data_IF_059517067926
#
_entry.id   IF_059517067926
#
_cell.length_a   1.000
_cell.length_b   1.000
_cell.length_c   1.000
_cell.angle_alpha   90.00
_cell.angle_beta   90.00
_cell.angle_gamma   90.00
#
_symmetry.space_group_name_H-M   'P 1'
#
loop_
_entity.id
_entity.type
_entity.pdbx_description
1 polymer ?
#
# COMPACT_ATOMS: atom_id res chain seq x y z
N UNK A 1 30.48 -10.65 52.72
CA UNK A 1 31.34 -11.09 51.85
C UNK A 1 30.40 -11.74 50.88
N UNK A 2 30.21 -13.26 51.08
CA UNK A 2 29.47 -13.70 49.73
C UNK A 2 28.47 -12.84 48.87
N UNK A 3 27.42 -12.22 49.67
CA UNK A 3 26.75 -11.48 49.00
C UNK A 3 26.46 -10.24 48.31
N UNK A 4 27.53 -9.49 48.69
CA UNK A 4 28.75 -8.83 48.01
C UNK A 4 29.50 -9.33 46.49
N UNK A 5 30.03 -10.34 46.34
CA UNK A 5 30.15 -10.69 45.44
C UNK A 5 29.23 -11.72 44.16
N UNK A 6 27.99 -11.66 44.93
CA UNK A 6 27.20 -12.47 44.10
C UNK A 6 26.23 -11.01 43.50
N UNK A 7 26.11 -10.29 44.23
CA UNK A 7 25.78 -8.65 43.63
C UNK A 7 26.66 -8.01 42.21
N UNK A 8 28.16 -8.15 42.78
CA UNK A 8 28.72 -7.68 41.69
C UNK A 8 29.06 -8.65 40.40
N UNK A 9 29.23 -9.68 40.28
CA UNK A 9 28.76 -11.19 39.61
C UNK A 9 27.58 -10.61 38.59
N UNK A 10 26.31 -10.31 39.51
CA UNK A 10 25.38 -10.10 38.43
C UNK A 10 25.13 -9.07 37.85
N UNK A 11 25.77 -7.78 38.59
CA UNK A 11 25.76 -6.55 38.03
C UNK A 11 27.28 -6.42 36.59
N UNK A 12 28.18 -7.19 36.99
CA UNK A 12 28.85 -7.85 35.43
C UNK A 12 27.97 -8.56 34.59
N UNK A 13 27.17 -9.47 34.52
CA UNK A 13 26.28 -10.24 33.84
C UNK A 13 25.34 -9.26 33.06
N UNK A 14 24.19 -8.90 33.76
CA UNK A 14 23.36 -8.09 33.48
C UNK A 14 24.34 -6.96 31.90
N UNK A 15 25.32 -5.86 32.78
CA UNK A 15 26.22 -4.91 31.96
C UNK A 15 26.55 -5.64 30.89
N UNK A 16 26.96 -6.59 31.02
CA UNK A 16 27.57 -8.12 29.65
C UNK A 16 26.30 -8.13 28.50
N UNK A 17 24.86 -8.21 29.06
CA UNK A 17 23.97 -8.44 28.36
C UNK A 17 23.36 -7.21 27.85
N UNK A 18 23.47 -6.20 28.33
CA UNK A 18 23.17 -5.13 28.13
C UNK A 18 24.29 -4.70 26.86
N UNK A 19 25.28 -4.82 27.14
CA UNK A 19 26.06 -4.36 26.39
C UNK A 19 26.14 -5.06 25.10
N UNK A 20 26.06 -6.29 24.89
CA UNK A 20 26.06 -7.46 24.09
C UNK A 20 24.58 -6.81 23.19
N UNK A 21 23.38 -6.73 23.79
CA UNK A 21 22.66 -5.94 23.29
C UNK A 21 22.58 -4.79 22.25
N UNK A 22 23.30 -3.91 23.34
CA UNK A 22 23.68 -2.55 22.88
C UNK A 22 24.81 -2.93 21.43
N UNK A 23 25.33 -3.61 21.58
CA UNK A 23 26.82 -3.79 20.67
C UNK A 23 25.66 -4.63 19.28
N UNK A 24 24.68 -5.63 19.45
CA UNK A 24 24.26 -5.71 18.52
C UNK A 24 23.24 -5.01 17.60
N UNK A 25 22.68 -3.90 18.42
CA UNK A 25 22.09 -3.32 18.02
C UNK A 25 22.44 -1.99 17.22
N UNK A 26 23.40 -1.39 17.73
CA UNK A 26 24.12 -0.42 17.57
C UNK A 26 25.43 -0.69 15.81
N UNK A 27 25.71 -1.87 16.10
CA UNK A 27 26.33 -2.05 14.49
C UNK A 27 25.66 -1.83 13.42
N UNK A 28 24.39 -1.94 13.77
CA UNK A 28 23.63 -2.23 12.52
C UNK A 28 23.52 -3.40 11.40
N UNK A 29 23.45 -4.31 12.14
CA UNK A 29 24.38 -5.44 11.56
C UNK A 29 23.71 -6.25 10.30
N UNK A 30 22.15 -5.57 9.85
CA UNK A 30 21.00 -5.76 8.82
C UNK A 30 21.45 -4.66 8.04
N UNK A 31 22.39 -5.04 6.44
CA UNK A 31 22.29 -4.09 5.69
C UNK A 31 21.28 -4.81 4.51
N UNK A 32 20.66 -3.91 3.59
CA UNK A 32 19.61 -3.94 2.84
C UNK A 32 19.99 -3.11 1.71
N UNK A 33 20.28 -3.14 0.44
CA UNK A 33 20.41 -2.75 -0.92
C UNK A 33 20.17 -2.99 -1.74
N UNK A 34 19.07 -1.88 -2.52
CA UNK A 34 19.20 -2.43 -4.32
C UNK A 34 19.69 -0.64 -5.22
N UNK A 35 19.58 -1.09 -6.31
CA UNK A 35 20.08 -0.50 -7.24
C UNK A 35 19.79 -0.90 -8.60
N UNK A 36 19.91 -0.38 -9.41
CA UNK A 36 20.08 -0.40 -11.28
C UNK A 36 20.17 0.49 -12.20
N UNK A 37 20.96 0.36 -12.81
CA UNK A 37 21.35 1.24 -13.77
C UNK A 37 20.72 0.51 -15.39
N UNK A 38 20.85 1.52 -16.20
CA UNK A 38 20.39 1.43 -17.52
C UNK A 38 21.62 1.43 -18.56
N UNK A 39 21.95 0.12 -19.23
CA UNK A 39 23.01 0.38 -20.17
C UNK A 39 22.03 0.06 -21.64
N UNK A 40 21.59 0.86 -22.80
CA UNK A 40 21.44 1.00 -23.66
C UNK A 40 19.72 0.37 -23.14
N UNK A 41 19.39 -0.48 -24.05
CA UNK A 41 18.41 -1.40 -23.76
C UNK A 41 17.98 -2.62 -22.80
N UNK A 42 19.23 -2.55 -22.07
CA UNK A 42 19.46 -3.73 -20.62
C UNK A 42 19.30 -2.72 -19.81
N UNK A 43 18.54 -3.26 -18.83
CA UNK A 43 18.75 -2.93 -17.13
C UNK A 43 19.14 -3.98 -16.15
N UNK A 44 20.29 -3.10 -15.55
CA UNK A 44 21.41 -4.60 -15.26
C UNK A 44 20.76 -3.89 -13.16
N UNK A 45 20.37 -4.74 -12.89
CA UNK A 45 19.74 -4.33 -11.40
C UNK A 45 20.84 -5.34 -10.26
N UNK A 46 20.93 -4.43 -9.20
CA UNK A 46 21.83 -5.71 -8.38
C UNK A 46 21.13 -5.40 -6.91
N UNK A 47 21.09 -6.48 -6.25
CA UNK A 47 20.27 -6.82 -4.51
C UNK A 47 21.65 -7.30 -3.24
N UNK A 48 21.71 -6.51 -2.90
CA UNK A 48 22.69 -6.74 -1.63
C UNK A 48 21.69 -7.61 -0.37
N UNK A 49 22.35 -8.15 0.52
CA UNK A 49 21.67 -8.41 2.39
C UNK A 49 22.99 -9.17 3.11
N UNK A 50 23.32 -8.11 3.88
CA UNK A 50 24.44 -8.43 5.06
C UNK A 50 23.71 -10.44 5.58
N UNK A 51 22.65 -10.84 5.43
CA UNK A 51 21.91 -11.86 6.24
C UNK A 51 20.82 -12.94 4.84
N UNK A 52 20.86 -13.65 4.50
CA UNK A 52 20.19 -14.93 4.03
C UNK A 52 19.01 -13.91 4.04
N UNK A 53 18.31 -13.62 2.71
CA UNK A 53 16.95 -13.28 2.90
C UNK A 53 16.21 -13.44 1.19
N UNK A 54 15.20 -13.52 1.34
CA UNK A 54 14.39 -13.87 -0.16
C UNK A 54 14.28 -12.28 -0.74
N UNK A 55 14.73 -12.20 -2.04
CA UNK A 55 14.30 -10.64 -2.92
C UNK A 55 13.37 -11.70 -4.43
N UNK A 56 12.66 -10.34 -4.18
CA UNK A 56 11.94 -10.22 -5.79
C UNK A 56 11.83 -8.71 -6.87
N UNK A 57 12.39 -9.06 -7.79
CA UNK A 57 12.66 -7.61 -8.60
C UNK A 57 11.69 -8.13 -9.75
N UNK A 58 11.07 -6.70 -9.76
CA UNK A 58 10.00 -6.68 -10.89
C UNK A 58 10.13 -5.50 -11.72
N UNK A 59 10.19 -5.98 -13.05
CA UNK A 59 10.05 -5.16 -14.08
C UNK A 59 8.39 -4.90 -14.72
N UNK A 60 7.94 -3.62 -14.36
CA UNK A 60 6.42 -3.32 -14.99
C UNK A 60 6.21 -2.44 -16.01
N UNK A 61 5.26 -2.55 -17.03
CA UNK A 61 4.77 -1.05 -17.66
C UNK A 61 3.77 -0.67 -16.81
N UNK A 62 3.51 0.38 -17.36
CA UNK A 62 2.26 1.20 -17.34
C UNK A 62 2.09 1.09 -15.52
N UNK A 63 2.92 1.72 -14.82
CA UNK A 63 2.86 1.73 -13.57
C UNK A 63 2.55 3.82 -13.34
N UNK A 64 1.95 3.85 -11.95
CA UNK A 64 1.67 4.90 -11.90
C UNK A 64 2.01 5.11 -10.49
N UNK A 65 3.12 6.21 -9.86
CA UNK A 65 3.79 5.80 -8.83
C UNK A 65 3.11 7.22 -8.20
N UNK A 66 2.80 7.51 -6.93
CA UNK A 66 2.60 8.36 -6.05
C UNK A 66 4.16 9.05 -6.05
N UNK A 67 4.03 10.48 -6.45
CA UNK A 67 5.08 11.55 -6.27
C UNK A 67 4.73 12.01 -4.16
N UNK A 68 3.94 12.13 -4.27
CA UNK A 68 3.25 12.38 -3.08
C UNK A 68 1.70 11.81 -2.93
N UNK A 69 1.62 11.24 -1.63
CA UNK A 69 0.47 10.57 -0.47
C UNK A 69 -0.30 11.57 0.27
N UNK A 70 -1.33 11.81 -0.26
CA UNK A 70 -1.62 12.61 1.41
C UNK A 70 -2.87 11.84 1.99
N UNK A 71 -2.73 11.64 3.42
CA UNK A 71 -3.27 10.54 4.17
C UNK A 71 -4.49 11.09 4.34
N UNK A 72 -5.83 11.05 4.62
CA UNK A 72 -6.61 11.50 5.72
C UNK A 72 -6.75 11.36 6.84
N UNK A 73 -6.42 12.10 7.76
CA UNK A 73 -7.04 11.77 8.78
C UNK A 73 -7.46 13.18 9.75
N UNK A 74 -8.78 13.01 10.09
CA UNK A 74 -9.42 13.79 11.14
C UNK A 74 -10.28 13.58 12.21
N UNK A 75 -9.51 13.64 13.76
CA UNK A 75 -10.57 13.19 14.63
C UNK A 75 -11.72 14.01 14.85
N UNK A 76 -11.71 15.19 14.47
CA UNK A 76 -13.07 15.86 14.46
C UNK A 76 -14.42 15.61 13.51
N UNK A 77 -13.97 14.78 13.11
CA UNK A 77 -15.48 14.31 12.11
C UNK A 77 -15.51 12.76 12.04
N UNK A 78 -17.07 12.59 12.33
CA UNK A 78 -17.50 11.30 13.01
C UNK A 78 -17.09 10.03 11.47
N UNK A 79 -17.07 9.21 12.19
CA UNK A 79 -16.68 7.58 11.37
C UNK A 79 -18.00 6.50 11.39
N UNK A 80 -18.49 6.60 10.27
CA UNK A 80 -19.22 5.16 10.24
C UNK A 80 -19.13 4.40 11.18
N UNK A 81 -17.87 3.69 11.12
CA UNK A 81 -17.73 2.40 11.69
C UNK A 81 -16.17 2.26 12.04
N UNK A 82 -15.64 2.59 11.94
CA UNK A 82 -14.22 2.84 11.79
C UNK A 82 -13.82 3.65 13.66
N UNK A 83 -13.43 3.24 14.42
CA UNK A 83 -12.88 4.40 15.68
C UNK A 83 -11.68 4.71 15.23
N UNK A 84 -11.11 6.13 15.54
CA UNK A 84 -9.80 7.12 15.30
C UNK A 84 -9.35 6.42 16.04
N UNK A 85 -9.30 5.81 16.44
CA UNK A 85 -8.17 4.43 17.27
C UNK A 85 -7.31 3.61 16.43
N UNK A 86 -8.24 3.16 15.97
CA UNK A 86 -8.02 1.97 14.60
C UNK A 86 -7.42 2.51 13.69
N UNK A 87 -8.27 3.71 13.11
CA UNK A 87 -7.49 4.55 12.25
C UNK A 87 -6.21 4.77 12.51
N UNK A 88 -5.91 5.34 13.14
CA UNK A 88 -4.67 6.04 14.02
C UNK A 88 -3.56 4.67 14.27
N UNK A 89 -4.04 3.89 14.28
CA UNK A 89 -2.97 2.29 14.57
C UNK A 89 -2.76 2.06 12.94
N UNK A 90 -3.83 1.84 11.87
CA UNK A 90 -3.59 1.57 11.31
C UNK A 90 -2.57 2.37 9.90
N UNK A 91 -2.76 4.03 10.23
CA UNK A 91 -2.12 5.11 9.34
C UNK A 91 -0.41 4.72 9.92
N UNK A 92 -0.08 4.36 11.27
CA UNK A 92 0.73 4.58 11.65
C UNK A 92 1.78 3.15 11.23
N UNK A 93 1.20 1.74 10.85
CA UNK A 93 1.51 0.96 10.44
C UNK A 93 2.07 0.75 9.23
N UNK A 94 0.66 1.56 8.63
CA UNK A 94 1.27 1.79 7.30
C UNK A 94 2.20 2.15 6.70
N UNK A 95 2.41 3.13 7.42
CA UNK A 95 3.86 4.67 7.14
C UNK A 95 4.77 4.07 7.46
N UNK A 96 4.97 2.88 8.36
CA UNK A 96 6.56 2.02 8.75
C UNK A 96 6.77 1.07 7.78
N UNK A 97 5.48 0.49 6.95
CA UNK A 97 5.78 -0.27 5.52
C UNK A 97 6.21 0.60 4.25
N UNK A 98 5.39 1.84 4.42
CA UNK A 98 5.78 2.59 3.57
C UNK A 98 7.34 3.09 3.32
N UNK A 99 8.10 3.32 4.49
CA UNK A 99 9.51 3.87 4.85
C UNK A 99 10.51 2.39 4.71
N UNK A 100 10.07 1.44 4.97
CA UNK A 100 10.84 0.26 4.37
C UNK A 100 11.16 -0.12 2.86
N UNK A 101 9.66 1.02 2.12
CA UNK A 101 9.84 0.19 0.85
C UNK A 101 10.06 1.26 -0.11
N UNK A 102 10.98 1.95 0.37
CA UNK A 102 11.65 3.62 -0.62
C UNK A 102 11.47 5.02 -0.49
N UNK A 103 10.50 4.62 1.11
CA UNK A 103 10.26 5.77 1.34
C UNK A 103 9.40 6.91 0.22
N UNK A 104 8.23 6.98 0.13
CA UNK A 104 6.84 7.35 -0.27
C UNK A 104 7.01 8.89 0.41
N UNK A 105 7.14 9.41 -0.26
CA UNK A 105 6.78 10.90 0.59
C UNK A 105 5.26 10.99 1.04
N UNK A 106 4.70 11.51 2.41
CA UNK A 106 3.45 11.58 2.58
C UNK A 106 3.04 12.40 3.66
N UNK A 107 1.65 12.69 3.95
CA UNK A 107 1.34 13.85 4.45
C UNK A 107 -0.18 13.93 5.08
N UNK A 108 0.14 13.77 6.30
CA UNK A 108 -1.12 13.85 6.67
C UNK A 108 -2.32 14.89 6.68
N UNK A 109 -3.14 15.02 6.37
CA UNK A 109 -3.89 15.88 5.93
C UNK A 109 -5.47 15.96 6.37
N UNK A 110 -6.25 17.04 6.98
CA UNK A 110 -7.42 16.86 7.81
C UNK A 110 -8.52 17.15 6.76
N UNK A 111 -9.57 17.64 7.17
CA UNK A 111 -10.70 17.64 6.17
C UNK A 111 -10.64 19.20 5.27
N UNK A 112 -10.68 19.53 6.54
CA UNK A 112 -10.57 21.23 5.51
C UNK A 112 -8.74 21.59 4.39
N UNK A 113 -8.12 21.15 4.94
CA UNK A 113 -6.85 21.05 4.32
C UNK A 113 -7.16 20.40 2.95
N UNK A 114 -7.95 18.95 2.81
CA UNK A 114 -8.33 18.13 1.99
C UNK A 114 -8.86 18.90 1.05
N UNK A 115 -9.76 19.99 1.21
CA UNK A 115 -10.67 20.11 0.21
C UNK A 115 -9.83 21.51 -0.46
N UNK A 116 -8.74 22.19 -0.03
CA UNK A 116 -8.29 23.23 -0.85
C UNK A 116 -7.27 22.59 -1.39
N UNK A 117 -6.61 21.18 -1.32
CA UNK A 117 -5.42 20.68 -1.84
C UNK A 117 -6.18 20.40 -3.60
N UNK A 118 -5.20 21.00 -4.56
CA UNK A 118 -5.62 21.15 -6.03
C UNK A 118 -5.15 19.44 -6.40
N UNK A 119 -5.76 18.79 -7.53
CA UNK A 119 -5.60 17.96 -8.02
C UNK A 119 -4.31 17.66 -9.25
N UNK A 120 -3.88 16.72 -9.19
CA UNK A 120 -2.82 16.89 -9.49
C UNK A 120 -2.23 15.07 -10.28
N UNK A 121 -1.82 14.99 -10.95
CA UNK A 121 -1.22 13.35 -11.90
C UNK A 121 -0.08 12.70 -10.67
N UNK A 122 0.65 14.04 -9.89
CA UNK A 122 1.54 13.23 -9.10
C UNK A 122 1.28 13.19 -7.36
N UNK A 123 -0.12 13.71 -7.41
CA UNK A 123 -0.63 13.46 -5.72
C UNK A 123 -1.60 12.30 -5.88
N UNK A 124 -1.46 11.75 -5.18
CA UNK A 124 -2.21 10.46 -4.95
C UNK A 124 -2.87 10.92 -3.43
N UNK A 125 -4.48 10.36 -3.04
CA UNK A 125 -5.34 10.38 -1.66
C UNK A 125 -5.75 8.71 -1.40
N UNK A 126 -5.36 9.16 0.20
CA UNK A 126 -5.42 7.38 0.58
C UNK A 126 -6.48 7.93 1.95
N UNK A 127 -7.58 6.78 1.73
CA UNK A 127 -8.90 7.17 2.94
C UNK A 127 -8.67 5.68 3.29
N UNK A 128 -8.57 5.18 4.84
CA UNK A 128 -9.05 4.54 5.82
C UNK A 128 -10.22 4.68 6.47
N UNK A 129 -11.20 5.36 6.59
CA UNK A 129 -11.70 6.19 7.80
C UNK A 129 -13.34 5.32 7.19
N UNK A 130 -13.35 4.88 6.10
CA UNK A 130 -15.08 4.57 5.37
C UNK A 130 -15.78 5.46 5.15
N UNK A 131 -15.62 7.00 5.11
CA UNK A 131 -16.30 7.89 4.30
C UNK A 131 -15.33 8.76 3.96
N UNK A 132 -15.71 9.65 2.92
CA UNK A 132 -14.75 10.72 2.41
C UNK A 132 -15.54 12.13 3.10
N UNK A 133 -14.65 13.28 3.79
CA UNK A 133 -14.63 14.56 4.54
C UNK A 133 -15.86 15.23 3.03
N UNK A 134 -16.80 15.78 3.99
CA UNK A 134 -17.36 16.84 3.26
C UNK A 134 -17.05 17.90 2.23
N UNK A 135 -15.96 17.92 2.65
CA UNK A 135 -15.15 18.93 1.79
C UNK A 135 -14.70 18.38 0.51
N UNK A 136 -14.64 17.29 0.18
CA UNK A 136 -14.29 16.81 -0.74
C UNK A 136 -15.49 16.13 -1.67
N UNK A 137 -16.20 15.32 -1.06
CA UNK A 137 -17.20 14.76 -1.64
C UNK A 137 -18.70 15.25 -0.97
N UNK A 138 -19.78 14.90 -1.47
CA UNK A 138 -20.83 15.54 -1.21
C UNK A 138 -22.05 14.43 -2.09
N UNK A 139 -21.41 13.56 -2.39
CA UNK A 139 -22.46 12.48 -3.12
C UNK A 139 -23.03 12.42 -4.63
N UNK A 140 -22.29 13.51 -5.11
CA UNK A 140 -22.60 14.25 -6.31
C UNK A 140 -21.74 14.02 -7.34
N UNK A 141 -21.68 14.31 -8.59
CA UNK A 141 -20.06 13.97 -10.02
C UNK A 141 -19.59 15.22 -9.94
N UNK A 142 -20.06 16.10 -9.08
CA UNK A 142 -19.52 17.74 -9.33
C UNK A 142 -18.58 17.75 -7.87
N UNK A 143 -19.01 16.51 -7.25
CA UNK A 143 -17.43 16.41 -5.95
C UNK A 143 -16.08 16.79 -6.59
N UNK A 144 -15.16 17.25 -5.95
CA UNK A 144 -13.44 17.16 -5.89
C UNK A 144 -12.23 15.90 -5.92
N UNK A 145 -13.54 14.96 -5.34
CA UNK A 145 -13.24 13.61 -5.45
C UNK A 145 -12.81 13.33 -7.35
N UNK A 146 -13.57 13.71 -7.92
CA UNK A 146 -13.90 13.29 -9.49
C UNK A 146 -12.76 14.33 -10.19
N UNK A 147 -12.82 15.30 -9.61
CA UNK A 147 -11.51 16.05 -10.37
C UNK A 147 -10.41 15.63 -10.03
N UNK A 148 -10.11 14.46 -8.88
CA UNK A 148 -8.86 14.18 -9.10
C UNK A 148 -8.27 13.08 -9.73
N UNK A 149 -9.46 12.41 -9.84
CA UNK A 149 -9.53 11.13 -10.85
C UNK A 149 -8.77 11.23 -12.75
N UNK A 150 -9.90 12.98 -12.94
CA UNK A 150 -9.69 13.83 -13.65
C UNK A 150 -8.43 13.86 -13.97
N UNK A 151 -7.98 14.77 -12.88
CA UNK A 151 -6.15 14.77 -12.65
C UNK A 151 -5.31 13.55 -13.16
N UNK A 152 -6.06 12.54 -13.36
CA UNK A 152 -4.71 11.51 -13.61
C UNK A 152 -4.28 11.02 -12.30
N UNK A 153 -4.78 11.38 -10.70
CA UNK A 153 -4.41 10.91 -9.94
C UNK A 153 -4.70 9.29 -9.24
N UNK A 154 -4.08 8.87 -8.42
CA UNK A 154 -4.31 7.51 -8.01
C UNK A 154 -5.31 7.91 -6.52
N UNK A 155 -6.14 7.46 -6.60
CA UNK A 155 -6.63 7.30 -4.57
C UNK A 155 -7.03 5.75 -4.36
N UNK A 156 -6.39 5.58 -3.23
CA UNK A 156 -6.34 4.39 -2.60
C UNK A 156 -7.87 4.49 -1.44
N UNK A 157 -8.18 3.44 -1.36
CA UNK A 157 -9.27 3.07 -0.65
C UNK A 157 -9.63 1.84 0.62
N UNK A 158 -9.34 2.23 1.91
CA UNK A 158 -10.11 1.07 2.70
C UNK A 158 -10.98 1.17 3.23
N UNK A 159 -11.52 0.57 4.09
CA UNK A 159 -12.92 0.79 4.71
C UNK A 159 -14.22 0.34 4.72
N UNK A 160 -15.25 1.01 4.65
CA UNK A 160 -16.85 0.32 3.94
C UNK A 160 -16.51 1.02 2.82
N UNK A 161 -17.48 0.73 2.00
CA UNK A 161 -18.16 1.06 1.05
C UNK A 161 -17.52 1.88 0.22
N UNK A 162 -16.78 1.84 -0.71
CA UNK A 162 -16.31 3.57 -1.34
C UNK A 162 -17.50 4.38 -1.84
N UNK A 163 -17.79 5.58 -1.63
CA UNK A 163 -18.82 6.33 -2.03
C UNK A 163 -20.06 6.85 -1.22
N UNK A 164 -19.79 5.31 -0.17
CA UNK A 164 -21.47 5.10 0.67
C UNK A 164 -21.50 6.28 1.79
N UNK A 165 -20.57 7.18 2.11
CA UNK A 165 -20.35 7.57 3.14
C UNK A 165 -19.70 9.27 3.54
N UNK A 166 -20.45 10.11 3.47
CA UNK A 166 -20.05 11.29 3.61
C UNK A 166 -19.80 11.90 5.21
N UNK A 167 -18.56 12.02 5.26
CA UNK A 167 -18.52 12.30 6.97
C UNK A 167 -18.51 13.92 7.24
N UNK A 168 -18.84 14.53 8.05
CA UNK A 168 -18.89 16.31 8.37
C UNK A 168 -18.53 15.82 10.24
N UNK A 169 -18.41 17.01 10.97
CA UNK A 169 -18.12 16.72 12.24
C UNK A 169 -19.02 16.29 13.16
N UNK A 170 -20.57 16.72 12.95
CA UNK A 170 -21.78 16.00 13.41
C UNK A 170 -22.27 15.00 13.46
N UNK A 171 -21.90 14.37 11.87
CA UNK A 171 -22.92 13.49 11.37
C UNK A 171 -22.10 12.95 10.13
N UNK A 172 -22.59 10.96 9.82
CA UNK A 172 -22.13 10.70 8.48
C UNK A 172 -23.69 10.25 8.05
N UNK A 173 -23.29 10.86 6.94
CA UNK A 173 -25.00 10.50 5.69
C UNK A 173 -24.63 9.56 4.98
N UNK A 174 -25.59 8.58 4.35
CA UNK A 174 -25.10 7.89 3.65
C UNK A 174 -25.49 8.18 2.09
N UNK A 175 -24.96 8.15 1.24
CA UNK A 175 -25.08 8.82 -0.07
C UNK A 175 -25.92 7.35 -0.65
N UNK A 176 -27.04 7.88 -1.48
CA UNK A 176 -27.64 6.42 -2.48
C UNK A 176 -27.58 7.09 -3.66
N UNK A 177 -27.10 5.87 -4.11
CA UNK A 177 -26.32 5.43 -5.94
C UNK A 177 -25.23 5.49 -5.58
N UNK A 178 -24.56 5.29 -4.68
CA UNK A 178 -22.74 5.52 -4.37
C UNK A 178 -22.21 4.55 -5.38
N UNK A 179 -22.80 3.50 -5.93
CA UNK A 179 -22.22 2.19 -6.67
C UNK A 179 -22.29 2.74 -8.17
N UNK A 180 -23.31 3.25 -8.47
CA UNK A 180 -23.74 3.71 -9.82
C UNK A 180 -22.78 5.36 -10.08
N UNK A 181 -22.66 6.09 -9.50
CA UNK A 181 -21.96 7.34 -9.29
C UNK A 181 -20.25 6.81 -9.56
N UNK A 182 -19.95 5.93 -8.52
CA UNK A 182 -18.23 5.73 -8.91
C UNK A 182 -18.03 4.44 -10.42
N UNK A 183 -19.04 3.50 -10.34
CA UNK A 183 -18.74 2.42 -10.97
C UNK A 183 -19.97 2.78 -12.24
N UNK A 184 -20.74 2.91 -12.56
CA UNK A 184 -21.62 3.33 -13.68
C UNK A 184 -22.76 2.41 -13.35
N UNK A 185 -22.78 1.55 -12.42
CA UNK A 185 -23.54 0.31 -11.82
C UNK A 185 -23.42 -0.24 -10.65
N UNK A 186 -24.67 -0.61 -10.39
CA UNK A 186 -25.27 -0.86 -8.76
C UNK A 186 -24.74 -2.36 -8.41
N UNK A 187 -24.86 -3.15 -7.52
CA UNK A 187 -24.40 -4.07 -7.21
C UNK A 187 -23.01 -4.78 -7.25
N UNK A 188 -21.73 -3.57 -7.30
CA UNK A 188 -20.33 -3.83 -7.81
C UNK A 188 -19.57 -4.11 -6.62
N UNK A 189 -20.21 -3.70 -5.60
CA UNK A 189 -19.21 -3.79 -3.98
C UNK A 189 -19.95 -5.08 -3.21
N UNK A 190 -19.39 -5.79 -2.85
CA UNK A 190 -19.57 -6.39 -1.52
C UNK A 190 -19.81 -6.00 -0.55
N UNK A 191 -21.27 -5.68 -0.20
CA UNK A 191 -21.81 -5.30 0.75
C UNK A 191 -22.55 -6.57 1.74
N UNK A 192 -22.74 -7.64 1.42
CA UNK A 192 -23.18 -9.15 2.01
C UNK A 192 -23.17 -10.24 1.96
N UNK A 193 -22.13 -10.68 1.41
CA UNK A 193 -21.57 -11.84 1.11
C UNK A 193 -20.55 -12.18 1.40
N UNK A 194 -19.35 -12.78 0.81
CA UNK A 194 -18.02 -13.82 1.76
C UNK A 194 -17.49 -12.70 2.53
N UNK A 195 -16.73 -12.64 3.44
CA UNK A 195 -15.58 -11.69 4.11
C UNK A 195 -14.60 -11.88 3.26
N UNK A 196 -14.15 -12.98 3.29
CA UNK A 196 -12.81 -13.17 2.81
C UNK A 196 -12.46 -14.64 1.35
N UNK A 197 -11.61 -14.25 0.55
CA UNK A 197 -10.98 -14.83 -0.82
C UNK A 197 -10.03 -15.76 -0.58
N UNK A 198 -9.69 -16.67 -1.14
CA UNK A 198 -8.65 -17.59 -0.90
C UNK A 198 -7.98 -18.06 -2.06
N UNK A 199 -8.83 -17.96 -2.90
CA UNK A 199 -8.20 -18.19 -4.71
C UNK A 199 -7.31 -16.72 -5.00
N UNK A 200 -5.85 -16.88 -5.79
CA UNK A 200 -5.30 -15.76 -6.45
C UNK A 200 -6.13 -15.13 -7.42
N UNK A 201 -6.20 -13.69 -7.60
CA UNK A 201 -6.99 -13.65 -8.53
C UNK A 201 -5.52 -12.96 -9.85
N UNK A 202 -4.56 -13.11 -9.49
CA UNK A 202 -3.66 -12.33 -10.81
C UNK A 202 -2.09 -13.10 -10.28
N UNK A 203 -1.37 -13.33 -11.00
CA UNK A 203 0.19 -13.62 -10.96
C UNK A 203 1.08 -12.14 -10.49
N UNK A 204 0.33 -11.11 -10.47
CA UNK A 204 0.76 -9.89 -10.23
C UNK A 204 0.74 -9.68 -8.61
N UNK A 205 -0.31 -10.00 -7.72
CA UNK A 205 -0.68 -10.44 -6.88
C UNK A 205 0.36 -11.32 -5.77
N UNK A 206 0.62 -12.37 -6.68
CA UNK A 206 1.34 -13.33 -6.26
C UNK A 206 2.97 -12.90 -6.02
N UNK A 207 3.27 -12.04 -7.05
CA UNK A 207 4.46 -11.69 -7.23
C UNK A 207 5.24 -10.43 -6.33
N UNK A 208 4.25 -9.79 -5.89
CA UNK A 208 4.15 -8.80 -4.85
C UNK A 208 3.74 -9.53 -3.65
N UNK A 209 3.79 -10.38 -3.44
CA UNK A 209 3.42 -11.04 -2.10
C UNK A 209 2.18 -10.21 -1.64
N UNK A 210 0.81 -10.00 -2.13
CA UNK A 210 -0.46 -9.06 -1.72
C UNK A 210 -1.10 -10.43 -0.90
N UNK A 211 -1.39 -9.95 0.66
CA UNK A 211 -2.02 -10.68 1.83
C UNK A 211 -3.25 -10.51 2.15
N UNK A 212 -3.73 -9.43 2.10
CA UNK A 212 -5.39 -8.94 1.99
C UNK A 212 -5.89 -9.78 1.45
N UNK A 213 -6.96 -10.64 2.52
CA UNK A 213 -7.96 -11.42 1.47
C UNK A 213 -9.06 -11.05 1.54
N UNK A 214 -9.50 -10.13 2.62
CA UNK A 214 -10.75 -10.02 3.41
C UNK A 214 -11.28 -9.04 1.87
N UNK A 215 -12.71 -9.84 1.78
CA UNK A 215 -13.17 -9.36 0.39
C UNK A 215 -14.57 -8.62 0.31
N UNK A 216 -15.23 -8.23 2.17
CA UNK A 216 -15.71 -7.65 1.61
C UNK A 216 -15.74 -5.99 1.38
N UNK A 217 -16.66 -5.35 0.92
CA UNK A 217 -16.87 -3.76 0.19
C UNK A 217 -15.45 -4.21 -0.73
N UNK A 218 -14.94 -5.41 -1.18
CA UNK A 218 -14.00 -5.36 -2.35
C UNK A 218 -15.08 -5.55 -3.65
N UNK A 219 -14.63 -4.96 -4.79
CA UNK A 219 -15.00 -5.03 -6.20
C UNK A 219 -15.10 -6.04 -6.64
N UNK A 220 -16.66 -6.17 -7.57
CA UNK A 220 -16.89 -7.57 -8.18
C UNK A 220 -15.97 -7.83 -9.50
N UNK A 221 -15.70 -9.01 -9.21
CA UNK A 221 -14.52 -9.45 -10.63
C UNK A 221 -15.12 -9.11 -12.18
N UNK A 222 -14.40 -9.23 -12.94
CA UNK A 222 -14.41 -9.07 -14.74
C UNK A 222 -15.08 -7.89 -15.17
N UNK A 223 -15.10 -6.87 -14.00
CA UNK A 223 -15.23 -5.65 -15.01
C UNK A 223 -14.29 -5.36 -15.70
N UNK A 224 -14.49 -4.23 -16.79
CA UNK A 224 -13.53 -3.66 -17.79
C UNK A 224 -12.71 -2.51 -16.94
N UNK A 225 -11.58 -2.57 -17.74
CA UNK A 225 -10.61 -1.04 -17.33
C UNK A 225 -10.26 -1.58 -15.61
N UNK A 226 -10.26 -2.87 -15.49
CA UNK A 226 -10.28 -3.47 -14.01
C UNK A 226 -9.36 -4.26 -13.52
N UNK A 227 -8.13 -4.31 -12.62
CA UNK A 227 -6.80 -4.96 -12.18
C UNK A 227 -6.91 -5.83 -11.29
N UNK A 228 -7.27 -6.94 -11.05
CA UNK A 228 -7.19 -7.71 -9.89
C UNK A 228 -5.91 -8.44 -9.34
N UNK A 229 -5.70 -7.93 -8.05
CA UNK A 229 -4.17 -8.44 -8.11
C UNK A 229 -4.39 -8.41 -6.51
N UNK A 230 -5.43 -9.00 -5.80
CA UNK A 230 -5.83 -9.68 -4.00
C UNK A 230 -5.94 -10.89 -4.71
N UNK A 231 -6.83 -11.71 -3.57
CA UNK A 231 -7.57 -12.84 -3.59
C UNK A 231 -8.99 -12.44 -3.64
N UNK A 232 -9.66 -13.65 -4.42
CA UNK A 232 -11.51 -14.00 -4.81
C UNK A 232 -12.03 -14.50 -4.32
N UNK A 233 -13.18 -14.82 -3.82
CA UNK A 233 -14.24 -15.74 -3.66
C UNK A 233 -15.97 -14.76 -3.88
N UNK A 234 -16.26 -15.87 -4.57
CA UNK A 234 -17.68 -15.29 -5.02
C UNK A 234 -18.32 -14.48 -5.50
N UNK A 235 -17.13 -14.09 -6.68
CA UNK A 235 -16.84 -12.94 -7.97
C UNK A 235 -17.10 -11.41 -7.55
N UNK A 236 -15.87 -11.01 -6.30
CA UNK A 236 -15.28 -10.26 -5.46
C UNK A 236 -13.80 -10.29 -5.14
N UNK A 237 -13.27 -9.27 -5.53
CA UNK A 237 -11.73 -9.93 -5.51
C UNK A 237 -11.38 -8.39 -3.93
N UNK A 238 -10.63 -9.09 -3.03
CA UNK A 238 -9.37 -8.43 -2.02
C UNK A 238 -8.98 -6.94 -2.55
N UNK A 239 -8.17 -6.88 -3.47
CA UNK A 239 -7.72 -5.87 -3.71
C UNK A 239 -7.45 -5.62 -5.40
N UNK A 240 -8.57 -4.27 -5.67
CA UNK A 240 -9.02 -4.18 -7.06
C UNK A 240 -8.24 -2.64 -7.45
N UNK A 241 -7.80 -2.93 -8.97
CA UNK A 241 -7.32 -1.31 -9.38
C UNK A 241 -8.41 -0.86 -10.61
N UNK A 242 -9.41 -0.41 -10.45
CA UNK A 242 -10.13 0.64 -11.77
C UNK A 242 -9.57 1.45 -12.08
N UNK A 243 -9.75 1.30 -13.41
CA UNK A 243 -9.87 3.66 -14.12
C UNK A 243 -10.85 4.41 -13.76
N UNK A 244 -10.40 5.07 -13.40
CA UNK A 244 -11.48 6.04 -12.85
C UNK A 244 -10.44 7.77 -14.06
N UNK A 245 -12.15 8.27 -14.28
CA UNK A 245 -11.11 9.59 -15.15
C UNK A 245 -10.10 9.08 -15.90
N UNK A 246 -9.06 9.93 -15.87
CA UNK A 246 -7.55 9.90 -16.12
C UNK A 246 -6.70 9.15 -15.46
N UNK A 247 -7.06 8.72 -14.08
CA UNK A 247 -6.39 8.41 -12.68
C UNK A 247 -6.74 6.91 -12.63
N UNK A 248 -6.80 6.40 -11.19
CA UNK A 248 -6.61 5.23 -10.83
C UNK A 248 -7.38 5.36 -9.13
N UNK A 249 -8.15 4.08 -8.58
CA UNK A 249 -9.11 4.11 -8.06
C UNK A 249 -8.31 2.44 -7.28
N UNK A 250 -7.54 2.34 -6.49
CA UNK A 250 -7.24 1.13 -5.64
C UNK A 250 -8.22 0.78 -4.61
N UNK A 251 -8.93 -0.68 -4.53
CA UNK A 251 -9.97 -0.39 -3.36
C UNK A 251 -9.86 -2.00 -2.52
N UNK A 252 -9.77 -1.67 -1.74
CA UNK A 252 -9.00 -3.05 -0.91
C UNK A 252 -10.62 -3.45 0.23
N UNK A 253 -10.74 -4.28 0.04
CA UNK A 253 -11.98 -4.72 1.40
C UNK A 253 -11.66 -4.61 2.19
N UNK A 254 -12.56 -4.49 3.39
CA UNK A 254 -12.26 -3.95 4.52
C UNK A 254 -11.23 -4.97 5.70
N UNK A 255 -10.22 -4.21 6.40
CA UNK A 255 -9.32 -4.94 7.65
C UNK A 255 -8.33 -3.80 7.36
N UNK A 256 -8.68 -3.02 8.80
CA UNK A 256 -7.52 -2.37 8.98
C UNK A 256 -6.47 -3.51 10.17
N UNK A 257 -5.60 -4.12 9.18
CA UNK A 257 -4.85 -5.52 9.69
C UNK A 257 -3.76 -5.21 8.80
N UNK A 258 -2.72 -5.61 9.89
CA UNK A 258 -1.30 -5.63 9.76
C UNK A 258 -0.72 -6.01 8.03
N UNK A 259 -1.73 -7.22 7.77
CA UNK A 259 -1.71 -7.68 6.50
C UNK A 259 -2.17 -6.76 4.93
N UNK A 260 -3.06 -6.22 6.12
CA UNK A 260 -3.61 -4.87 5.03
C UNK A 260 -2.85 -3.63 4.73
N UNK A 261 -2.39 -3.13 5.80
CA UNK A 261 -1.59 -2.51 5.46
C UNK A 261 0.26 -2.27 4.97
N UNK A 262 0.73 -4.01 5.16
CA UNK A 262 1.84 -4.22 4.23
C UNK A 262 1.07 -4.34 3.11
N UNK A 263 0.55 -4.97 2.21
CA UNK A 263 -0.43 -5.14 1.09
C UNK A 263 -0.52 -3.83 0.34
N UNK A 264 -1.05 -2.89 1.22
CA UNK A 264 -1.48 -1.35 0.64
C UNK A 264 -0.21 -0.82 0.20
N UNK A 265 0.47 -0.65 1.64
CA UNK A 265 2.04 -0.43 0.92
C UNK A 265 2.65 -0.65 0.29
N UNK A 266 2.73 -2.05 -0.01
CA UNK A 266 3.51 -2.75 -1.44
C UNK A 266 2.60 -2.28 -2.50
N UNK A 267 1.52 -2.27 -2.53
CA UNK A 267 0.95 -1.79 -4.15
C UNK A 267 0.93 -0.30 -4.03
N UNK A 268 1.23 0.52 -3.40
CA UNK A 268 1.74 2.14 -3.65
C UNK A 268 3.03 2.20 -3.83
N UNK A 269 4.05 1.76 -3.55
CA UNK A 269 5.22 1.60 -3.24
C UNK A 269 5.31 1.20 -4.82
N UNK A 270 4.98 -0.14 -5.75
CA UNK A 270 5.32 -0.99 -6.45
C UNK A 270 4.98 0.35 -7.50
N UNK A 271 3.71 0.92 -7.83
CA UNK A 271 2.98 1.59 -8.54
C UNK A 271 2.21 1.12 -9.46
N UNK A 272 1.27 -0.15 -8.93
CA UNK A 272 0.58 -0.98 -9.27
C UNK A 272 -0.52 0.35 -10.04
N UNK A 273 -1.14 0.22 -11.51
CA UNK A 273 -1.91 0.92 -11.82
C UNK A 273 -3.23 0.12 -12.33
N UNK A 274 -4.35 0.23 -13.17
CA UNK A 274 -5.75 -0.85 -13.40
C UNK A 274 -4.83 -1.14 -14.84
N UNK A 275 -3.81 -0.87 -15.72
CA UNK A 275 -3.24 -1.34 -16.41
C UNK A 275 -1.83 -1.65 -16.64
N UNK A 276 -0.99 -1.95 -15.48
CA UNK A 276 0.18 -2.37 -14.93
C UNK A 276 0.18 -4.06 -15.22
N UNK A 277 1.51 -4.37 -16.36
CA UNK A 277 1.90 -5.86 -16.78
C UNK A 277 2.97 -5.87 -16.48
N UNK A 278 3.12 -7.35 -15.98
CA UNK A 278 4.52 -7.90 -16.09
C UNK A 278 5.23 -8.16 -16.81
N UNK A 279 6.35 -7.10 -17.25
CA UNK A 279 7.64 -7.20 -18.30
C UNK A 279 8.46 -8.35 -17.62
N UNK A 280 9.10 -8.55 -16.96
CA UNK A 280 10.16 -9.51 -16.59
C UNK A 280 9.59 -9.58 -14.56
N UNK A 281 10.51 -10.36 -14.27
CA UNK A 281 10.66 -10.66 -13.34
C UNK A 281 11.68 -11.56 -12.52
N UNK A 282 12.16 -11.35 -11.61
CA UNK A 282 13.63 -12.28 -11.07
C UNK A 282 13.64 -12.83 -9.33
N UNK A 283 14.07 -13.51 -8.81
CA UNK A 283 13.79 -13.86 -7.72
C UNK A 283 14.61 -14.87 -7.37
N UNK A 284 15.14 -14.81 -5.80
CA UNK A 284 15.25 -16.20 -4.84
C UNK A 284 16.02 -15.62 -3.88
N UNK A 285 17.07 -16.37 -3.23
CA UNK A 285 18.21 -15.60 -1.86
C UNK A 285 19.14 -14.84 -2.20
N UNK A 286 18.94 -13.98 -1.27
CA UNK A 286 20.78 -13.51 -1.51
C UNK A 286 21.24 -13.24 0.03
N UNK A 287 22.12 -13.79 -0.11
CA UNK A 287 23.40 -13.28 1.43
C UNK A 287 24.47 -12.78 0.59
N UNK A 288 25.03 -11.59 0.69
CA UNK A 288 26.07 -11.14 0.06
C UNK A 288 25.12 -10.09 -1.19
N UNK A 289 25.71 -10.05 -2.25
CA UNK A 289 24.96 -9.45 -3.89
C UNK A 289 25.04 -10.35 -4.18
N UNK A 290 24.16 -9.85 -5.36
CA UNK A 290 23.32 -10.64 -6.56
C UNK A 290 22.97 -9.78 -7.64
N UNK A 291 23.84 -9.81 -9.23
CA UNK A 291 23.82 -9.32 -10.00
C UNK A 291 22.74 -10.37 -10.94
N UNK A 292 21.52 -8.85 -11.92
CA UNK A 292 20.82 -9.65 -13.29
C UNK A 292 20.36 -8.53 -14.10
N UNK A 293 19.94 -9.03 -15.05
CA UNK A 293 19.31 -8.01 -16.24
C UNK A 293 18.51 -8.48 -16.75
N UNK A 294 17.51 -7.55 -17.09
CA UNK A 294 16.37 -7.51 -17.98
C UNK A 294 16.71 -6.85 -19.48
N UNK A 295 16.31 -7.56 -20.75
CA UNK A 295 17.03 -6.79 -22.00
C UNK A 295 16.08 -6.59 -22.81
N UNK A 296 15.81 -5.59 -23.13
CA UNK A 296 15.12 -4.83 -24.31
C UNK A 296 13.87 -4.28 -23.34
N UNK A 297 13.97 -3.77 -22.60
CA UNK A 297 13.02 -2.95 -21.57
C UNK A 297 12.42 -2.09 -22.30
N UNK A 298 11.06 -2.25 -22.29
CA UNK A 298 10.02 -0.35 -22.89
C UNK A 298 10.30 0.36 -22.32
N UNK A 299 9.90 1.35 -23.19
CA UNK A 299 10.35 2.96 -22.08
C UNK A 299 9.01 2.95 -21.99
N UNK A 300 9.17 3.46 -20.52
CA UNK A 300 8.19 3.72 -19.54
C UNK A 300 8.24 2.60 -17.99
N UNK A 301 8.28 1.70 -18.18
CA UNK A 301 8.68 0.32 -17.47
C UNK A 301 9.57 1.26 -16.09
N UNK A 302 8.81 0.67 -14.71
CA UNK A 302 9.41 0.73 -13.85
C UNK A 302 10.14 -0.82 -13.11
N UNK A 303 11.01 -0.26 -12.48
CA UNK A 303 11.46 -1.32 -11.82
C UNK A 303 11.39 -1.02 -9.63
N UNK A 304 10.91 -2.25 -9.63
CA UNK A 304 10.28 -2.44 -8.13
C UNK A 304 11.38 -3.96 -7.78
N UNK A 305 12.16 -3.66 -6.33
CA UNK A 305 12.88 -4.30 -6.30
C UNK A 305 12.15 -4.66 -4.47
N UNK A 306 12.59 -5.64 -3.75
CA UNK A 306 12.27 -5.76 -2.53
C UNK A 306 12.73 -7.09 -1.79
N UNK A 307 12.96 -7.32 -0.62
CA UNK A 307 13.89 -8.29 0.30
C UNK A 307 12.75 -8.53 1.44
N UNK A 308 12.63 -9.28 1.64
CA UNK A 308 12.06 -10.17 2.73
C UNK A 308 10.82 -10.95 2.55
N UNK A 309 10.57 -11.17 0.91
CA UNK A 309 9.69 -12.20 0.69
C UNK A 309 8.19 -11.14 1.31
N UNK A 310 7.04 -12.09 1.88
CA UNK A 310 5.81 -12.01 2.33
C UNK A 310 5.87 -11.32 3.55
N UNK A 311 7.40 -11.08 4.72
CA UNK A 311 7.83 -10.02 5.27
C UNK A 311 8.15 -9.30 5.04
N UNK A 312 8.06 -8.35 3.78
CA UNK A 312 8.90 -7.11 3.53
C UNK A 312 10.24 -6.27 4.22
N UNK A 313 11.32 -6.40 4.24
CA UNK A 313 12.08 -5.18 5.14
C UNK A 313 12.45 -4.47 4.74
N UNK A 314 12.88 -4.98 2.94
CA UNK A 314 13.29 -3.71 2.59
C UNK A 314 12.07 -3.06 1.27
N UNK A 315 12.21 -2.73 0.13
CA UNK A 315 11.60 -2.12 -1.28
C UNK A 315 12.14 -1.11 -1.56
N UNK A 316 12.53 -1.13 -3.16
CA UNK A 316 12.89 0.14 -3.42
C UNK A 316 12.61 0.26 -5.37
N UNK A 317 12.01 1.24 -5.42
CA UNK A 317 11.49 1.80 -6.97
C UNK A 317 12.92 2.19 -7.00
N UNK A 318 13.22 1.63 -8.63
CA UNK A 318 14.63 2.27 -9.53
C UNK A 318 13.76 2.81 -10.66
N UNK A 319 14.68 4.29 -10.58
CA UNK A 319 14.00 4.64 -12.22
C UNK A 319 14.63 5.03 -12.87
#
# INVERSE_FOLDING_TARGET
MKDRVLISTALLLCGLLVFGQAVSYWALPYHYEAGAEADGDTLEYTVSSSTPAEYAVLLLSDVSYAERLYIYYDEGYANPTISHSSQSSFIRQLTLELDKRGSVPYTLVGAEEMGTLAPSAGGSLLFCSGAFPDTLYDGTSESGIFDWFDAGSSVYWIGDALGRYVSSPEDVAEVTGYQTLFFGSEGCLNISGSWSGYDRSSELGALLCLKSNTILYGLETGRPDTQYVGYDDGGFSSISVTSMGHGSCLIMGYSLSKDASSSLAQAIASGVSYDTSIVGHSGGTVNGTVTGSFAAVPEGSGLYIFIGGSLTVYGKRVV
#
